data_IF_133383003087
#
_entry.id   IF_133383003087
#
_cell.length_a   1.000
_cell.length_b   1.000
_cell.length_c   1.000
_cell.angle_alpha   90.00
_cell.angle_beta   90.00
_cell.angle_gamma   90.00
#
_symmetry.space_group_name_H-M   'P 1'
#
loop_
_entity.id
_entity.type
_entity.pdbx_description
1 polymer ?
#
# COMPACT_ATOMS: atom_id res chain seq x y z
N UNK A 1 20.09 2.27 16.29
CA UNK A 1 19.59 3.65 15.96
C UNK A 1 18.59 3.98 16.60
N UNK A 2 18.20 5.24 16.77
CA UNK A 2 17.15 5.83 17.61
C UNK A 2 15.50 5.02 16.86
N UNK A 3 14.44 4.28 17.06
CA UNK A 3 13.47 3.87 16.39
C UNK A 3 13.24 5.46 16.01
N UNK A 4 12.79 5.08 14.23
CA UNK A 4 11.92 6.02 13.34
C UNK A 4 10.59 6.34 14.25
N UNK A 5 9.80 7.49 14.13
CA UNK A 5 8.64 7.93 14.43
C UNK A 5 8.26 8.39 13.13
N UNK A 6 7.24 8.37 12.84
CA UNK A 6 6.56 8.46 11.91
C UNK A 6 5.71 9.39 12.08
N UNK A 7 5.66 10.81 11.31
CA UNK A 7 5.02 11.65 11.71
C UNK A 7 4.24 12.64 10.25
N UNK A 8 5.13 12.02 8.88
CA UNK A 8 4.50 12.45 7.61
C UNK A 8 4.80 10.96 6.76
N UNK A 9 3.46 10.84 6.13
CA UNK A 9 3.35 9.63 5.14
C UNK A 9 2.75 10.16 3.82
N UNK A 10 3.27 9.48 2.68
CA UNK A 10 3.18 9.86 1.48
C UNK A 10 2.84 9.14 0.54
N UNK A 11 1.47 8.79 0.13
CA UNK A 11 0.92 8.31 -0.62
C UNK A 11 0.41 8.09 -2.06
N UNK A 12 0.65 6.89 -3.42
CA UNK A 12 -0.83 7.27 -4.23
C UNK A 12 -1.82 7.70 -4.54
N UNK A 13 -2.34 7.77 -4.95
CA UNK A 13 -3.75 8.14 -5.07
C UNK A 13 -5.23 7.26 -5.78
N UNK A 14 -4.09 5.99 -6.06
CA UNK A 14 -4.99 5.06 -6.26
C UNK A 14 -6.46 4.50 -5.65
N UNK A 15 -6.81 3.32 -6.14
CA UNK A 15 -7.76 2.66 -5.13
C UNK A 15 -7.41 2.30 -3.98
N UNK A 16 -6.32 1.76 -3.60
CA UNK A 16 -5.68 1.20 -2.66
C UNK A 16 -5.63 2.55 -1.10
N UNK A 17 -4.62 3.11 -2.47
CA UNK A 17 -4.10 4.12 -1.26
C UNK A 17 -5.01 5.88 -0.82
N UNK A 18 -6.11 5.89 -1.46
CA UNK A 18 -7.11 7.00 -1.32
C UNK A 18 -8.00 6.45 0.39
N UNK A 19 -8.27 5.52 0.32
CA UNK A 19 -8.80 4.54 1.67
C UNK A 19 -8.19 4.26 2.49
N UNK A 20 -6.83 3.66 2.66
CA UNK A 20 -6.29 3.65 3.39
C UNK A 20 -5.54 4.72 3.88
N UNK A 21 -5.19 5.67 2.98
CA UNK A 21 -4.39 7.45 3.84
C UNK A 21 -5.43 7.80 4.53
N UNK A 22 -6.47 7.85 4.03
CA UNK A 22 -7.73 8.61 4.90
C UNK A 22 -8.41 8.33 6.20
N UNK A 23 -8.35 6.62 6.31
CA UNK A 23 -8.44 5.97 7.65
C UNK A 23 -6.92 6.07 8.74
N UNK A 24 -5.72 5.84 7.90
CA UNK A 24 -4.55 6.21 8.70
C UNK A 24 -5.01 7.91 9.27
N UNK A 25 -5.05 8.85 8.55
CA UNK A 25 -5.32 10.39 8.74
C UNK A 25 -6.12 10.90 10.16
N UNK A 26 -7.78 9.70 9.76
CA UNK A 26 -8.77 9.73 10.71
C UNK A 26 -8.20 9.14 12.36
N UNK A 27 -7.36 8.01 11.85
CA UNK A 27 -7.11 7.24 13.17
C UNK A 27 -5.84 7.56 13.67
N UNK A 28 -4.98 8.53 12.91
CA UNK A 28 -3.77 9.14 13.28
C UNK A 28 -3.37 10.52 13.39
N UNK A 29 -4.33 11.58 14.35
CA UNK A 29 -4.51 12.60 14.12
C UNK A 29 -2.96 13.13 14.28
N UNK A 30 -2.18 12.44 15.31
CA UNK A 30 -0.85 13.76 14.80
C UNK A 30 0.45 13.23 13.64
N UNK A 31 -0.18 11.92 12.67
CA UNK A 31 0.20 12.15 11.34
C UNK A 31 -0.11 12.41 10.20
N UNK A 32 0.15 13.79 9.85
CA UNK A 32 0.26 14.40 8.48
C UNK A 32 0.39 12.79 6.90
N UNK A 33 -0.58 13.27 6.43
CA UNK A 33 -1.30 12.15 5.65
C UNK A 33 -1.43 13.09 3.79
N UNK A 34 -0.20 12.65 2.93
CA UNK A 34 -0.20 13.54 2.40
C UNK A 34 -0.40 12.48 0.74
N UNK A 35 -1.60 12.76 0.19
CA UNK A 35 -1.93 11.54 -0.83
C UNK A 35 -1.26 12.57 -2.51
N UNK A 36 -0.95 11.62 -3.22
CA UNK A 36 -0.50 12.64 -4.63
C UNK A 36 -0.50 11.63 -5.44
N UNK A 37 -1.09 12.28 -6.70
CA UNK A 37 -1.25 11.70 -7.89
C UNK A 37 -0.80 12.53 -8.58
N UNK A 38 -0.05 12.17 -10.19
CA UNK A 38 0.01 12.95 -11.70
C UNK A 38 -0.80 13.50 -12.11
N UNK A 39 -2.31 12.79 -11.89
CA UNK A 39 -3.55 12.85 -12.67
C UNK A 39 -4.32 14.48 -11.48
N UNK A 40 -3.98 15.36 -12.05
CA UNK A 40 -4.18 16.61 -11.51
C UNK A 40 -6.34 16.93 -11.55
N UNK A 41 -6.50 16.28 -12.17
CA UNK A 41 -8.02 15.83 -12.30
C UNK A 41 -8.76 14.85 -11.27
N UNK A 42 -7.77 14.08 -11.27
CA UNK A 42 -7.88 12.84 -9.91
C UNK A 42 -8.01 13.92 -8.61
N UNK A 43 -7.13 14.88 -8.36
CA UNK A 43 -6.61 15.37 -7.21
C UNK A 43 -7.42 16.60 -7.06
N UNK A 44 -8.22 16.76 -8.14
CA UNK A 44 -9.19 18.08 -8.11
C UNK A 44 -10.67 17.08 -7.48
N UNK A 45 -10.75 16.01 -7.85
CA UNK A 45 -11.85 15.40 -7.60
C UNK A 45 -11.80 14.99 -6.13
N UNK A 46 -10.46 14.72 -5.24
CA UNK A 46 -10.63 14.48 -3.79
C UNK A 46 -10.65 15.81 -3.28
N UNK A 47 -10.01 16.66 -3.63
CA UNK A 47 -10.08 18.19 -3.44
C UNK A 47 -11.41 18.81 -3.31
N UNK A 48 -12.84 18.26 -4.12
CA UNK A 48 -13.88 18.48 -4.35
C UNK A 48 -14.76 19.42 -3.05
N UNK A 49 -15.37 20.37 -3.32
CA UNK A 49 -16.00 21.19 -1.75
C UNK A 49 -17.08 20.34 -1.40
N UNK A 50 -17.44 19.71 -2.87
CA UNK A 50 -18.69 18.75 -2.78
C UNK A 50 -18.28 17.20 -2.18
N UNK A 51 -16.94 17.08 -2.00
CA UNK A 51 -16.78 15.78 -1.51
C UNK A 51 -16.94 14.66 -3.04
N UNK A 52 -17.53 14.98 -4.03
CA UNK A 52 -16.81 14.00 -5.16
C UNK A 52 -15.89 13.59 -5.52
N UNK A 53 -15.42 12.81 -4.71
CA UNK A 53 -14.51 11.26 -4.36
C UNK A 53 -14.51 10.88 -5.82
N UNK A 54 -13.16 10.36 -6.01
CA UNK A 54 -13.21 10.18 -7.86
C UNK A 54 -13.42 7.91 -7.78
N UNK A 55 -13.49 7.82 -5.99
CA UNK A 55 -13.93 5.96 -5.86
C UNK A 55 -14.93 6.27 -5.49
N UNK A 56 -16.60 5.72 -5.84
CA UNK A 56 -16.92 5.40 -4.62
C UNK A 56 -17.13 3.95 -3.20
N UNK A 57 -16.90 4.36 -2.16
CA UNK A 57 -17.12 3.33 -0.94
C UNK A 57 -17.57 3.75 -0.05
N UNK A 58 -18.85 2.90 0.48
CA UNK A 58 -19.66 2.89 1.51
C UNK A 58 -18.60 3.99 3.03
N UNK A 59 -19.04 4.63 3.22
CA UNK A 59 -18.91 5.73 4.16
C UNK A 59 -17.29 6.51 3.94
N UNK A 60 -16.30 5.92 2.71
CA UNK A 60 -15.29 6.93 2.27
C UNK A 60 -15.08 8.89 2.32
N UNK A 61 -16.43 8.79 2.16
CA UNK A 61 -16.52 10.33 2.38
C UNK A 61 -16.52 11.18 3.53
N UNK A 62 -17.38 10.16 4.14
CA UNK A 62 -17.44 10.83 5.91
C UNK A 62 -16.05 10.88 6.24
N UNK A 63 -15.16 9.64 6.30
CA UNK A 63 -13.70 9.66 6.50
C UNK A 63 -13.11 10.69 6.20
N UNK A 64 -13.35 11.06 4.57
CA UNK A 64 -12.32 12.23 4.23
C UNK A 64 -12.69 13.67 5.00
N UNK A 65 -14.24 13.78 4.89
CA UNK A 65 -14.61 14.90 5.64
C UNK A 65 -13.56 15.40 6.97
N UNK A 66 -13.43 14.41 7.89
CA UNK A 66 -12.79 14.75 9.15
C UNK A 66 -11.73 14.51 9.44
N UNK A 67 -10.87 13.87 7.85
CA UNK A 67 -9.73 14.38 7.88
C UNK A 67 -8.90 15.22 6.92
N UNK A 68 -9.41 15.63 6.19
CA UNK A 68 -8.76 16.51 4.62
C UNK A 68 -8.99 17.77 5.47
N UNK A 69 -7.75 18.15 5.22
CA UNK A 69 -7.65 19.55 5.77
C UNK A 69 -7.05 20.21 7.14
N UNK A 70 -7.50 18.95 7.79
CA UNK A 70 -6.63 18.53 8.77
C UNK A 70 -5.43 18.11 9.17
N UNK A 71 -5.64 17.18 8.59
CA UNK A 71 -4.01 16.25 8.44
C UNK A 71 -4.17 15.22 7.48
N UNK A 72 -5.22 15.32 6.83
CA UNK A 72 -4.83 14.75 5.04
C UNK A 72 -5.17 15.21 4.06
N UNK A 73 -4.23 15.19 3.17
CA UNK A 73 -3.91 15.93 1.90
C UNK A 73 -3.93 16.05 0.71
N UNK A 74 -3.71 16.42 -0.17
CA UNK A 74 -3.88 15.56 -1.61
C UNK A 74 -3.37 16.95 -2.58
N UNK A 75 -2.52 16.44 -3.45
CA UNK A 75 -1.55 17.35 -4.59
C UNK A 75 -1.04 17.11 -5.40
N UNK A 76 -0.45 17.21 -6.61
CA UNK A 76 0.39 16.93 -7.44
C UNK A 76 1.79 17.51 -7.47
N UNK A 77 2.26 17.51 -6.27
CA UNK A 77 3.49 18.21 -5.96
C UNK A 77 4.03 16.76 -5.29
N UNK A 78 4.15 15.84 -6.31
CA UNK A 78 4.94 14.18 -5.78
C UNK A 78 6.21 15.18 -5.28
N UNK A 79 6.77 15.90 -5.47
CA UNK A 79 8.56 15.53 -5.56
C UNK A 79 8.70 16.04 -4.18
N UNK A 80 7.90 17.16 -3.45
CA UNK A 80 7.87 17.67 -2.41
C UNK A 80 7.27 17.08 -1.00
N UNK A 81 6.46 15.89 -1.55
CA UNK A 81 5.53 15.14 -0.64
C UNK A 81 6.75 14.04 -0.67
N UNK A 82 7.48 13.50 -1.24
CA UNK A 82 8.48 12.48 -1.07
C UNK A 82 9.55 12.97 -0.05
N UNK A 83 10.09 14.12 -0.41
CA UNK A 83 11.15 15.33 0.02
C UNK A 83 10.88 14.96 1.76
N UNK A 84 9.31 15.69 2.12
CA UNK A 84 8.75 15.76 3.48
C UNK A 84 8.62 14.43 4.41
N UNK A 85 8.31 13.19 3.47
CA UNK A 85 7.70 11.90 4.12
C UNK A 85 8.60 11.56 5.12
N UNK A 86 8.19 10.78 6.52
CA UNK A 86 9.31 9.99 7.16
C UNK A 86 8.90 7.92 6.37
N UNK A 87 7.93 8.48 5.14
CA UNK A 87 7.43 6.88 5.63
C UNK A 87 6.36 7.03 4.10
N UNK A 88 6.57 6.09 3.12
CA UNK A 88 6.64 6.35 1.64
C UNK A 88 5.76 5.15 1.16
N UNK A 89 4.32 5.26 0.91
CA UNK A 89 3.83 3.67 0.50
C UNK A 89 3.64 3.90 -1.24
N UNK A 90 4.48 2.96 -1.76
CA UNK A 90 3.94 2.46 -2.94
C UNK A 90 3.22 1.46 -3.57
N UNK A 91 2.00 2.46 -4.08
CA UNK A 91 0.85 1.94 -4.18
C UNK A 91 0.63 1.96 -5.65
N UNK A 92 0.98 1.50 -7.31
CA UNK A 92 0.77 1.43 -8.29
C UNK A 92 0.10 0.52 -8.67
N UNK A 93 -0.27 0.53 -9.72
CA UNK A 93 -0.93 -0.61 -10.74
C UNK A 93 0.78 -1.81 -11.16
N UNK A 94 0.30 -2.86 -11.08
CA UNK A 94 1.53 -3.75 -11.56
C UNK A 94 0.48 -4.62 -12.56
N UNK A 95 0.50 -4.06 -13.69
CA UNK A 95 -0.90 -4.61 -15.13
C UNK A 95 -0.04 -6.23 -15.46
N UNK A 96 -0.72 -6.98 -15.92
CA UNK A 96 -0.16 -8.19 -16.52
C UNK A 96 0.42 -7.90 -17.97
N UNK A 97 1.59 -7.93 -17.67
CA UNK A 97 2.28 -7.98 -19.24
C UNK A 97 1.68 -8.42 -20.63
N UNK A 98 1.73 -7.51 -21.35
CA UNK A 98 0.80 -7.64 -23.07
C UNK A 98 1.45 -8.43 -24.14
N UNK A 99 3.14 -8.50 -23.84
CA UNK A 99 4.10 -9.01 -24.41
C UNK A 99 5.30 -9.69 -24.30
N UNK A 100 6.35 -10.40 -24.39
CA UNK A 100 7.49 -10.86 -24.18
C UNK A 100 7.37 -12.23 -23.10
N UNK A 101 8.46 -11.81 -22.62
CA UNK A 101 8.42 -13.24 -21.15
C UNK A 101 7.62 -13.21 -20.04
N UNK A 102 6.54 -13.97 -20.33
CA UNK A 102 5.42 -14.02 -19.43
C UNK A 102 4.27 -13.42 -19.61
N UNK A 103 3.84 -12.59 -20.88
CA UNK A 103 2.66 -12.34 -21.36
C UNK A 103 1.96 -13.24 -21.34
N UNK A 104 0.68 -12.28 -20.35
CA UNK A 104 -0.42 -13.22 -19.73
C UNK A 104 -0.71 -13.43 -18.65
N UNK A 105 0.43 -13.40 -18.12
CA UNK A 105 0.66 -14.12 -16.75
C UNK A 105 1.65 -13.01 -15.67
N UNK A 106 2.99 -12.95 -16.20
CA UNK A 106 4.07 -12.04 -15.50
C UNK A 106 3.31 -10.52 -14.80
N UNK A 107 3.50 -9.98 -14.08
CA UNK A 107 3.32 -8.87 -14.02
C UNK A 107 4.14 -7.66 -14.42
N UNK A 108 3.63 -6.28 -14.57
CA UNK A 108 4.29 -5.45 -15.20
C UNK A 108 5.02 -4.48 -14.25
N UNK A 109 5.98 -4.41 -13.95
CA UNK A 109 6.57 -3.74 -12.57
C UNK A 109 7.29 -2.05 -12.80
N UNK A 110 6.95 -1.91 -14.45
CA UNK A 110 7.20 -0.78 -15.03
C UNK A 110 6.87 0.52 -14.22
N UNK A 111 5.51 0.50 -13.09
CA UNK A 111 5.18 1.55 -12.21
C UNK A 111 6.21 1.80 -11.01
N UNK A 112 5.96 0.36 -10.58
CA UNK A 112 6.97 0.14 -8.84
C UNK A 112 8.32 1.21 -9.14
N UNK A 113 8.83 0.30 -10.65
CA UNK A 113 10.35 0.76 -11.14
C UNK A 113 10.69 2.15 -11.05
N UNK A 114 9.40 2.96 -11.85
CA UNK A 114 9.32 4.53 -12.35
C UNK A 114 9.38 5.28 -10.71
N UNK A 115 8.55 4.62 -9.74
CA UNK A 115 7.83 5.40 -8.66
C UNK A 115 9.44 5.15 -7.47
N UNK A 116 9.91 3.87 -7.44
CA UNK A 116 11.25 3.94 -7.02
C UNK A 116 12.65 4.88 -7.38
N UNK A 117 12.56 4.66 -8.51
CA UNK A 117 13.61 5.60 -9.01
C UNK A 117 13.50 7.30 -8.76
N UNK A 118 12.17 7.27 -8.90
CA UNK A 118 11.69 9.03 -8.61
C UNK A 118 12.08 9.13 -6.82
N UNK A 119 11.73 7.78 -6.48
CA UNK A 119 12.09 8.67 -5.01
C UNK A 119 13.54 8.69 -4.46
N UNK A 120 14.47 7.62 -4.70
CA UNK A 120 15.57 7.42 -4.82
C UNK A 120 16.65 9.15 -5.56
N UNK A 121 16.04 9.95 -6.73
CA UNK A 121 16.20 10.78 -7.34
C UNK A 121 16.29 12.13 -6.25
N UNK A 122 14.49 11.89 -5.80
CA UNK A 122 14.11 13.03 -4.86
C UNK A 122 14.48 13.36 -3.53
N UNK A 123 14.57 12.15 -2.75
CA UNK A 123 14.90 12.33 -1.36
C UNK A 123 16.07 12.89 -1.04
N UNK A 124 16.00 13.40 -0.02
CA UNK A 124 16.99 14.08 0.75
C UNK A 124 17.58 13.47 2.01
N UNK A 125 16.60 12.72 2.30
CA UNK A 125 17.10 12.18 4.14
C UNK A 125 16.18 10.78 3.84
N UNK A 126 17.15 9.80 4.96
CA UNK A 126 16.76 8.51 4.94
C UNK A 126 14.98 8.25 4.90
N UNK A 127 14.61 7.31 4.86
CA UNK A 127 13.16 7.04 4.58
C UNK A 127 13.19 5.20 4.87
N UNK A 128 11.42 5.26 4.82
CA UNK A 128 10.76 3.67 5.07
C UNK A 128 10.33 3.82 3.78
N UNK A 129 9.93 2.91 3.30
CA UNK A 129 9.58 2.49 1.71
C UNK A 129 8.58 1.36 2.04
N UNK A 130 7.29 1.64 1.50
CA UNK A 130 6.44 0.59 1.81
C UNK A 130 5.47 0.16 0.57
N UNK A 131 6.41 -1.24 -0.19
CA UNK A 131 5.11 -2.09 -1.18
C UNK A 131 3.80 -2.28 -0.46
N UNK A 132 2.90 -1.84 -1.10
CA UNK A 132 1.72 -2.03 -0.28
C UNK A 132 0.52 -2.97 -1.63
N UNK A 133 0.91 -2.79 -2.75
CA UNK A 133 0.21 -3.36 -4.14
C UNK A 133 0.08 -4.81 -4.21
N UNK A 134 -0.33 -5.47 -5.22
CA UNK A 134 -0.35 -6.98 -4.72
C UNK A 134 0.96 -7.09 -6.16
N UNK A 135 2.01 -7.85 -5.78
CA UNK A 135 3.00 -7.76 -6.54
C UNK A 135 4.05 -9.31 -6.62
N UNK A 136 4.50 -9.71 -7.08
CA UNK A 136 4.68 -10.87 -7.27
C UNK A 136 6.65 -10.74 -5.81
N UNK A 137 6.79 -12.44 -5.57
CA UNK A 137 7.85 -12.00 -4.78
C UNK A 137 9.37 -11.29 -5.19
N UNK A 138 9.82 -10.50 -4.35
CA UNK A 138 11.08 -10.09 -4.76
C UNK A 138 11.24 -8.71 -5.36
N UNK A 139 10.01 -8.78 -5.63
CA UNK A 139 9.70 -6.92 -6.07
C UNK A 139 9.99 -5.93 -4.84
N UNK A 140 9.80 -6.27 -3.46
CA UNK A 140 10.42 -5.21 -2.51
C UNK A 140 12.14 -5.42 -2.12
N UNK A 141 12.54 -6.47 -2.85
CA UNK A 141 14.13 -7.02 -3.46
C UNK A 141 14.56 -5.68 -4.36
N UNK A 142 14.23 -6.06 -5.58
CA UNK A 142 14.25 -5.39 -6.50
C UNK A 142 14.51 -3.47 -6.10
N UNK A 143 13.15 -3.13 -5.61
CA UNK A 143 12.74 -1.71 -5.25
C UNK A 143 14.58 -1.34 -4.15
N UNK A 144 14.43 -2.35 -3.48
CA UNK A 144 16.38 -2.42 -2.75
C UNK A 144 17.35 -2.06 -3.93
N UNK A 145 17.47 -2.57 -4.94
CA UNK A 145 18.54 -2.60 -5.83
C UNK A 145 18.72 -1.17 -6.01
N UNK A 146 17.26 -0.37 -6.57
CA UNK A 146 17.04 0.15 -7.24
C UNK A 146 17.58 1.60 -6.23
N UNK A 147 16.86 1.67 -5.12
CA UNK A 147 17.09 2.76 -4.13
C UNK A 147 18.80 2.93 -3.52
N UNK A 148 19.08 1.56 -3.62
CA UNK A 148 21.20 2.10 -2.92
C UNK A 148 21.52 2.00 -4.36
N UNK A 149 21.20 2.00 -5.51
CA UNK A 149 22.17 1.95 -6.77
C UNK A 149 21.80 3.98 -6.86
N UNK A 150 21.02 4.26 -6.57
CA UNK A 150 20.51 5.43 -7.15
C UNK A 150 20.12 6.79 -6.20
N UNK A 151 20.79 6.30 -4.71
CA UNK A 151 20.11 6.77 -3.52
C UNK A 151 21.78 8.50 -3.23
N UNK A 152 21.01 9.57 -3.38
CA UNK A 152 22.13 10.54 -2.41
C UNK A 152 22.86 10.02 -1.66
N UNK A 153 24.28 9.91 -1.32
CA UNK A 153 25.07 10.34 -0.17
C UNK A 153 24.17 10.27 0.94
N UNK A 154 24.29 9.53 2.04
CA UNK A 154 24.01 9.96 3.22
C UNK A 154 22.49 9.11 3.47
N UNK A 155 21.22 9.19 2.05
CA UNK A 155 20.34 8.47 2.19
C UNK A 155 20.63 6.86 2.59
N UNK A 156 19.58 6.58 3.42
CA UNK A 156 19.64 5.27 3.57
C UNK A 156 17.94 4.68 3.31
N UNK A 157 17.16 3.65 2.38
CA UNK A 157 16.02 3.22 2.63
C UNK A 157 15.89 1.88 3.48
N UNK A 158 14.80 1.65 4.46
CA UNK A 158 14.20 0.58 4.73
C UNK A 158 13.04 0.19 4.06
N UNK A 159 13.17 -1.17 3.62
CA UNK A 159 12.10 -1.21 2.63
C UNK A 159 11.06 -2.36 2.95
N UNK A 160 9.71 -2.35 3.15
CA UNK A 160 8.80 -3.15 3.49
C UNK A 160 7.82 -3.33 2.82
N UNK A 161 7.28 -4.69 3.18
CA UNK A 161 6.04 -5.04 2.44
C UNK A 161 4.68 -5.03 3.14
N UNK A 162 3.30 -4.43 2.93
CA UNK A 162 2.38 -3.95 3.53
C UNK A 162 1.20 -4.90 2.53
N UNK A 163 0.86 -5.46 2.76
CA UNK A 163 0.18 -6.15 1.42
C UNK A 163 -1.44 -5.69 1.77
N UNK A 164 -2.19 -5.28 0.82
CA UNK A 164 -3.59 -5.28 1.26
C UNK A 164 -4.75 -6.20 1.12
N UNK A 165 -5.60 -6.10 2.17
CA UNK A 165 -6.84 -7.28 2.10
C UNK A 165 -8.07 -6.52 1.99
N UNK A 166 -8.52 -5.50 1.27
CA UNK A 166 -9.87 -5.00 0.83
C UNK A 166 -10.66 -5.63 0.16
N UNK A 167 -11.91 -5.68 -0.06
CA UNK A 167 -12.84 -5.93 -1.20
C UNK A 167 -13.35 -4.83 -1.03
N UNK A 168 -13.63 -4.99 -2.82
CA UNK A 168 -14.25 -3.47 -3.02
C UNK A 168 -16.09 -3.72 -2.76
N UNK A 169 -16.24 -2.55 -2.43
CA UNK A 169 -17.89 -2.32 -1.80
C UNK A 169 -17.60 -2.40 -0.09
N UNK A 170 -16.45 -2.86 0.45
CA UNK A 170 -16.25 -2.89 2.03
C UNK A 170 -14.92 -2.73 2.55
N UNK A 171 -14.51 -1.31 1.22
CA UNK A 171 -12.80 -1.32 2.00
C UNK A 171 -12.74 -0.35 3.36
N UNK A 172 -14.05 0.27 3.28
CA UNK A 172 -13.59 1.14 5.01
C UNK A 172 -14.07 0.19 6.02
N UNK A 173 -14.44 -0.29 5.74
CA UNK A 173 -14.83 -1.57 7.29
C UNK A 173 -13.75 -2.44 7.36
N UNK A 174 -12.96 -3.25 6.18
CA UNK A 174 -11.55 -3.92 6.15
C UNK A 174 -10.57 -3.21 6.81
N UNK A 175 -10.81 -1.67 6.46
CA UNK A 175 -9.58 -0.70 7.20
C UNK A 175 -9.59 -0.35 8.24
N UNK A 176 -11.01 0.12 8.86
CA UNK A 176 -11.21 -0.13 10.73
C UNK A 176 -11.08 -1.49 11.17
N UNK A 177 -11.55 -2.50 10.90
CA UNK A 177 -11.40 -3.81 11.40
C UNK A 177 -10.57 -4.56 10.84
N UNK A 178 -9.57 -4.96 10.32
CA UNK A 178 -8.67 -5.93 10.01
C UNK A 178 -9.02 -6.95 10.26
N UNK A 179 -8.84 -7.70 9.63
CA UNK A 179 -8.44 -9.48 10.47
C UNK A 179 -7.19 -9.65 10.92
N UNK A 180 -6.54 -9.10 9.72
CA UNK A 180 -4.85 -9.04 9.94
C UNK A 180 -4.09 -7.63 9.41
N UNK A 181 -3.15 -6.94 9.75
CA UNK A 181 -2.34 -6.30 9.19
C UNK A 181 -1.02 -7.32 8.76
N UNK A 182 -0.55 -7.49 7.52
CA UNK A 182 0.67 -8.13 7.59
C UNK A 182 1.96 -7.11 7.56
N UNK A 183 3.04 -7.43 7.59
CA UNK A 183 4.32 -6.18 7.78
C UNK A 183 5.63 -7.51 7.53
N UNK A 184 5.72 -7.13 6.02
CA UNK A 184 7.29 -7.98 5.53
C UNK A 184 8.51 -7.17 6.17
N UNK A 185 9.49 -7.43 6.48
CA UNK A 185 10.41 -6.70 7.04
C UNK A 185 12.02 -7.66 6.92
N UNK A 186 13.12 -6.62 6.24
CA UNK A 186 14.32 -6.94 6.72
C UNK A 186 14.56 -7.77 7.83
N UNK A 187 15.61 -8.95 7.76
CA UNK A 187 15.39 -9.52 9.22
C UNK A 187 16.95 -9.29 9.93
N UNK A 188 17.43 -8.11 9.39
CA UNK A 188 18.22 -6.95 9.88
C UNK A 188 17.73 -5.81 11.23
N UNK A 189 18.72 -5.70 11.87
CA UNK A 189 17.99 -4.59 13.14
C UNK A 189 16.79 -3.38 12.67
N UNK A 190 17.68 -2.70 11.25
CA UNK A 190 17.17 -1.58 10.60
C UNK A 190 15.42 -1.50 10.25
N UNK A 191 15.83 -2.98 9.60
CA UNK A 191 14.20 -3.52 8.99
C UNK A 191 13.54 -3.52 10.02
N UNK A 192 13.61 -4.42 11.22
CA UNK A 192 12.78 -4.70 12.29
C UNK A 192 12.67 -3.48 13.08
N UNK A 193 13.37 -2.27 12.85
CA UNK A 193 13.03 -1.01 13.80
C UNK A 193 12.21 -0.44 12.67
N UNK A 194 12.30 -0.24 11.20
CA UNK A 194 11.29 0.20 10.08
C UNK A 194 9.60 -0.84 10.38
N UNK A 195 9.85 -2.20 10.20
CA UNK A 195 8.41 -2.86 10.63
C UNK A 195 7.97 -2.05 12.12
N UNK A 196 8.72 -1.80 13.08
CA UNK A 196 8.17 -1.74 14.15
C UNK A 196 7.92 -0.15 14.11
N UNK A 197 8.14 0.64 13.27
CA UNK A 197 7.49 2.24 13.10
C UNK A 197 6.40 2.13 12.13
N UNK A 198 6.44 1.33 11.32
CA UNK A 198 5.03 1.13 10.38
C UNK A 198 3.56 0.44 11.33
N UNK A 199 4.48 -0.67 12.32
CA UNK A 199 3.18 -1.23 13.32
C UNK A 199 2.73 -0.72 14.39
N UNK A 200 3.91 0.49 14.67
CA UNK A 200 3.07 1.43 15.54
C UNK A 200 2.20 2.28 15.46
N UNK A 201 2.42 2.69 13.81
CA UNK A 201 1.15 3.52 13.01
C UNK A 201 0.06 2.72 13.20
N UNK A 202 -0.17 1.79 12.74
CA UNK A 202 -1.13 0.27 12.79
C UNK A 202 -2.04 0.49 14.17
N UNK A 203 -0.65 0.56 15.22
CA UNK A 203 -1.22 0.28 16.74
C UNK A 203 -1.88 1.11 17.37
N UNK A 204 -2.32 2.37 16.35
CA UNK A 204 -3.37 3.45 16.88
C UNK A 204 -5.08 2.93 16.70
N UNK A 205 -5.00 1.94 15.97
CA UNK A 205 -6.62 1.52 15.95
C UNK A 205 -6.56 -0.13 15.54
N UNK A 206 -5.66 -0.75 15.15
CA UNK A 206 -5.35 -2.22 15.25
C UNK A 206 -4.72 -2.76 16.46
N UNK A 207 -5.90 -3.75 16.50
CA UNK A 207 -5.00 -4.53 17.99
C UNK A 207 -3.74 -5.24 18.07
N UNK A 208 -2.69 -5.44 18.64
CA UNK A 208 -1.76 -5.78 18.27
C UNK A 208 -1.59 -7.25 17.99
N UNK A 209 -1.96 -8.25 18.43
CA UNK A 209 -2.38 -9.40 18.26
C UNK A 209 -2.84 -9.62 16.61
N UNK A 210 -3.16 -8.29 15.90
CA UNK A 210 -3.64 -8.48 14.59
C UNK A 210 -2.68 -8.22 13.57
N UNK A 211 -1.78 -7.26 14.32
CA UNK A 211 -0.23 -6.81 13.21
C UNK A 211 0.63 -8.14 13.31
N UNK A 212 0.82 -8.94 12.35
CA UNK A 212 1.91 -9.95 11.66
C UNK A 212 2.68 -9.31 11.07
N UNK A 213 4.23 -9.48 12.00
CA UNK A 213 5.15 -9.16 11.54
C UNK A 213 6.05 -10.40 10.78
N UNK A 214 6.79 -10.72 9.76
CA UNK A 214 7.43 -11.64 8.89
C UNK A 214 8.14 -11.16 8.11
N UNK A 215 9.00 -12.08 7.89
CA UNK A 215 9.96 -11.94 6.55
C UNK A 215 9.64 -11.15 5.58
N UNK A 216 10.60 -10.47 4.67
CA UNK A 216 9.50 -9.56 3.42
C UNK A 216 8.87 -10.26 2.61
N UNK A 217 10.62 -11.45 2.15
CA UNK A 217 9.16 -12.25 0.80
C UNK A 217 7.94 -13.07 1.44
N UNK A 218 7.97 -13.19 2.74
CA UNK A 218 6.74 -14.34 3.50
C UNK A 218 5.80 -13.66 3.43
N UNK A 219 5.65 -12.04 3.59
CA UNK A 219 4.78 -10.94 3.06
C UNK A 219 4.06 -10.93 1.56
N UNK A 220 5.32 -10.99 0.64
CA UNK A 220 4.13 -10.90 -0.44
C UNK A 220 3.89 -12.27 -0.88
N UNK A 221 4.30 -13.28 -0.75
CA UNK A 221 3.78 -14.71 -0.83
C UNK A 221 2.67 -14.85 -0.40
N UNK A 222 2.59 -14.55 0.65
CA UNK A 222 1.57 -14.93 1.68
C UNK A 222 0.10 -13.92 1.17
N UNK A 223 0.23 -12.25 0.82
CA UNK A 223 -0.62 -12.33 -0.47
C UNK A 223 -1.58 -12.91 -1.22
N UNK A 224 -0.35 -13.68 -2.61
CA UNK A 224 -0.63 -14.04 -3.27
C UNK A 224 -1.00 -15.48 -3.01
N UNK A 225 -0.66 -16.19 -2.01
CA UNK A 225 -1.31 -17.59 -1.40
C UNK A 225 -2.50 -17.36 -0.85
N UNK A 226 -3.01 -16.14 -0.24
CA UNK A 226 -4.43 -16.04 0.19
C UNK A 226 -5.69 -15.74 -1.18
N UNK A 227 -5.03 -14.72 -2.11
CA UNK A 227 -5.64 -14.58 -3.26
C UNK A 227 -6.10 -16.25 -3.81
N UNK A 228 -5.07 -16.79 -4.17
CA UNK A 228 -5.64 -18.09 -4.68
C UNK A 228 -6.28 -19.06 -3.67
N UNK A 229 -6.00 -19.21 -2.58
CA UNK A 229 -6.76 -20.05 -1.52
C UNK A 229 -8.59 -19.36 -2.19
N UNK A 230 -8.58 -18.40 -1.98
CA UNK A 230 -10.24 -18.22 -2.52
C UNK A 230 -10.59 -18.02 -3.53
N UNK A 231 -10.17 -17.85 -4.56
CA UNK A 231 -10.47 -18.62 -5.98
C UNK A 231 -10.48 -19.72 -5.97
N UNK A 232 -9.53 -20.48 -5.50
CA UNK A 232 -9.95 -21.65 -5.11
C UNK A 232 -11.44 -22.30 -4.57
N UNK A 233 -11.63 -21.89 -3.70
CA UNK A 233 -13.03 -22.29 -2.98
C UNK A 233 -14.37 -21.93 -3.80
N UNK A 234 -14.02 -20.65 -5.09
CA UNK A 234 -14.98 -20.55 -5.81
C UNK A 234 -14.89 -21.51 -7.30
N UNK A 235 -13.53 -21.41 -7.17
CA UNK A 235 -13.71 -23.10 -8.61
C UNK A 235 -14.13 -24.29 -8.05
N UNK A 236 -13.68 -24.70 -7.18
CA UNK A 236 -14.34 -26.38 -6.43
C UNK A 236 -15.42 -25.99 -6.39
N UNK A 237 -16.48 -25.10 -5.90
CA UNK A 237 -17.87 -24.94 -5.75
C UNK A 237 -18.59 -24.36 -6.93
N UNK A 238 -18.03 -24.58 -7.89
CA UNK A 238 -18.32 -24.22 -9.10
C UNK A 238 -18.25 -25.90 -9.83
N UNK A 239 -17.54 -26.14 -9.89
CA UNK A 239 -17.02 -27.73 -10.26
C UNK A 239 -17.45 -28.46 -9.93
N UNK A 240 -18.18 -28.61 -8.45
CA UNK A 240 -19.37 -29.28 -7.65
C UNK A 240 -20.55 -29.05 -8.08
N UNK A 241 -20.90 -27.76 -8.84
CA UNK A 241 -22.65 -27.45 -9.52
C UNK A 241 -22.97 -27.91 -10.93
N UNK A 242 -21.78 -28.08 -11.87
CA UNK A 242 -21.97 -28.99 -12.71
C UNK A 242 -22.03 -30.43 -12.20
N UNK A 243 -21.94 -30.63 -11.37
CA UNK A 243 -21.88 -32.16 -11.09
C UNK A 243 -23.55 -32.63 -10.83
N UNK A 244 -23.66 -31.34 -9.69
CA UNK A 244 -25.58 -31.28 -9.36
C UNK A 244 -26.16 -31.55 -10.33
N UNK A 245 -25.99 -30.43 -11.40
CA UNK A 245 -26.85 -30.28 -12.64
C UNK A 245 -26.85 -31.82 -13.90
N UNK A 246 -25.76 -32.08 -13.49
CA UNK A 246 -25.95 -33.72 -14.46
C UNK A 246 -26.29 -34.87 -13.50
N UNK A 247 -26.46 -34.81 -12.18
CA UNK A 247 -27.08 -35.85 -11.52
C UNK A 247 -28.65 -35.66 -10.48
N UNK A 248 -29.17 -34.67 -10.75
CA UNK A 248 -30.29 -33.83 -10.02
C UNK A 248 -30.18 -33.74 -9.19
N UNK A 249 -28.86 -32.96 -8.14
CA UNK A 249 -28.85 -33.34 -6.89
C UNK A 249 -29.29 -31.41 -6.60
#
# INVERSE_FOLDING_TARGET
MAPVTVKKICFGAGYVGGPTCAVIALKCPNVIVTIVDLNQSRIDAWNSADFAVPIYEPGLVDVVKQARGRNLFFTTDVDRAIQEADLIFVSVNTPTKKSGVGAGFAADLNYVESATRRIAAVATSSKIVVEKSTVPCRTAESMRTILEANSKNGCRFDILSNPEFLAEGTAIQDLFAPDRVLIGSLQTEEGKNACQALANVYANWVPKERILTVGLWSSELSKLAANAMLAQRISSINALSAICEATGA
#
